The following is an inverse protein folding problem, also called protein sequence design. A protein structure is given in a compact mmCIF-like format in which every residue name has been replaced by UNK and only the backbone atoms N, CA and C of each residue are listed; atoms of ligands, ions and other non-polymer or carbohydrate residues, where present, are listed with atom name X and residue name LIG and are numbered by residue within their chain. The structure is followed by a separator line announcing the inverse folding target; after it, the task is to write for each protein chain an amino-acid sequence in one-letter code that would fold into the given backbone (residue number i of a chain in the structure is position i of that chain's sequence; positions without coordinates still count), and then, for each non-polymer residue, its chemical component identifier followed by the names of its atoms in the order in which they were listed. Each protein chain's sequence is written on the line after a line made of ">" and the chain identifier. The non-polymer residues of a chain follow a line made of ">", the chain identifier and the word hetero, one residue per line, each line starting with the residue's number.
data_IF_791136438287
#
_entry.id   IF_791136438287
#
_cell.length_a   1.000
_cell.length_b   1.000
_cell.length_c   1.000
_cell.angle_alpha   90.00
_cell.angle_beta   90.00
_cell.angle_gamma   90.00
#
_symmetry.space_group_name_H-M   'P 1'
#
loop_
_entity.id
_entity.type
_entity.pdbx_description
1 polymer ?
#
# COMPACT_ATOMS: atom_id res chain seq x y z
N UNK A 1 17.33 -14.82 34.09
CA UNK A 1 17.51 -14.78 32.63
C UNK A 1 17.47 -12.90 32.99
N UNK A 2 18.38 -12.33 32.05
CA UNK A 2 18.76 -11.22 32.64
C UNK A 2 17.77 -10.23 31.55
N UNK A 3 17.07 -9.07 32.85
CA UNK A 3 16.37 -8.24 32.19
C UNK A 3 16.86 -7.12 30.92
N UNK A 4 18.20 -7.43 30.45
CA UNK A 4 18.09 -6.21 29.67
C UNK A 4 17.52 -5.91 28.49
N UNK A 5 16.89 -4.75 28.27
CA UNK A 5 16.19 -4.49 27.04
C UNK A 5 16.90 -4.13 26.31
N UNK A 6 17.04 -4.87 24.83
CA UNK A 6 17.38 -4.30 23.78
C UNK A 6 17.85 -3.21 23.21
N UNK A 7 18.95 -3.15 23.14
CA UNK A 7 19.52 -1.48 22.96
C UNK A 7 18.71 -1.47 21.43
N UNK A 8 18.15 -0.23 21.11
CA UNK A 8 18.05 0.17 19.76
C UNK A 8 18.67 1.51 19.02
N UNK A 9 19.19 1.07 17.84
CA UNK A 9 19.86 1.57 17.03
C UNK A 9 19.51 2.98 17.28
N UNK A 10 18.08 2.86 16.69
CA UNK A 10 17.19 4.36 16.15
C UNK A 10 16.39 4.50 17.34
N UNK A 11 16.27 5.75 17.72
CA UNK A 11 15.57 6.05 19.29
C UNK A 11 14.44 6.80 18.57
N UNK A 12 13.26 6.94 19.00
CA UNK A 12 12.18 7.99 18.25
C UNK A 12 12.36 8.90 19.27
N UNK A 13 11.44 10.49 19.25
CA UNK A 13 11.19 11.43 20.11
C UNK A 13 10.21 10.85 21.54
N UNK A 14 9.91 9.75 20.65
CA UNK A 14 8.72 8.98 22.10
C UNK A 14 8.90 7.87 22.52
N UNK A 15 9.22 7.87 24.08
CA UNK A 15 9.88 6.89 24.82
C UNK A 15 8.73 5.92 24.74
N UNK A 16 7.47 6.26 24.94
CA UNK A 16 6.22 5.15 25.23
C UNK A 16 6.96 4.17 23.87
N UNK A 17 7.08 4.71 22.59
CA UNK A 17 6.98 4.06 21.14
C UNK A 17 8.31 2.95 21.67
N UNK A 18 9.32 3.74 21.57
CA UNK A 18 10.46 2.92 22.09
C UNK A 18 10.51 1.99 23.24
N UNK A 19 9.47 1.90 24.06
CA UNK A 19 9.49 0.78 25.17
C UNK A 19 8.57 -0.31 24.09
N UNK A 20 7.58 0.54 23.18
CA UNK A 20 6.44 -0.79 22.34
C UNK A 20 7.47 -1.69 21.44
N UNK A 21 8.62 -0.83 20.87
CA UNK A 21 9.39 -1.18 19.86
C UNK A 21 10.27 -1.96 20.48
N UNK A 22 10.55 -2.19 21.90
CA UNK A 22 11.94 -3.40 22.58
C UNK A 22 11.11 -4.64 22.89
N UNK A 23 9.99 -4.59 23.38
CA UNK A 23 8.79 -5.33 23.47
C UNK A 23 8.42 -5.81 22.61
N UNK A 24 8.11 -5.32 21.34
CA UNK A 24 8.21 -6.45 20.07
C UNK A 24 9.04 -6.89 19.65
N UNK A 25 10.74 -6.08 19.74
CA UNK A 25 11.52 -7.26 19.25
C UNK A 25 11.98 -8.54 20.40
N UNK A 26 11.95 -7.85 21.70
CA UNK A 26 12.01 -9.02 23.01
C UNK A 26 11.04 -10.46 22.62
N UNK A 27 9.77 -10.17 22.13
CA UNK A 27 8.91 -11.63 21.90
C UNK A 27 8.96 -11.94 21.09
N UNK A 28 9.64 -11.68 19.63
CA UNK A 28 9.96 -12.17 17.73
C UNK A 28 11.30 -13.29 18.49
N UNK A 29 12.32 -12.23 19.14
CA UNK A 29 13.42 -12.69 19.52
C UNK A 29 13.57 -13.82 20.16
N UNK A 30 12.58 -14.04 21.06
CA UNK A 30 12.17 -15.53 22.14
C UNK A 30 11.38 -16.42 21.22
N UNK A 31 10.50 -16.07 20.04
CA UNK A 31 9.43 -16.81 19.21
C UNK A 31 10.51 -17.60 18.12
N UNK A 32 11.57 -16.56 17.62
CA UNK A 32 12.41 -16.65 16.21
C UNK A 32 13.97 -16.98 16.71
N UNK A 33 14.02 -17.81 17.87
CA UNK A 33 15.40 -17.88 17.62
C UNK A 33 16.17 -17.57 17.07
N UNK A 34 17.72 -16.70 16.92
CA UNK A 34 18.20 -16.64 15.59
C UNK A 34 17.80 -16.64 14.02
N UNK A 35 16.47 -16.51 13.88
CA UNK A 35 15.90 -16.68 12.74
C UNK A 35 16.07 -15.36 12.14
N UNK A 36 15.74 -14.18 12.66
CA UNK A 36 15.68 -12.71 12.48
C UNK A 36 17.09 -12.67 12.48
N UNK A 37 16.56 -11.40 10.95
CA UNK A 37 18.10 -10.95 10.41
C UNK A 37 17.74 -9.27 11.19
N UNK A 38 17.08 -8.49 10.84
CA UNK A 38 16.57 -7.17 11.60
C UNK A 38 15.79 -6.64 11.88
N UNK A 39 15.35 -5.54 12.74
CA UNK A 39 14.34 -4.69 12.36
C UNK A 39 14.46 -3.31 11.95
N UNK A 40 12.98 -3.11 11.41
CA UNK A 40 13.36 -1.58 11.06
C UNK A 40 11.80 -0.63 11.19
N UNK A 41 12.05 0.09 11.52
CA UNK A 41 10.97 1.37 11.51
C UNK A 41 10.69 1.87 9.99
N UNK A 42 9.54 1.40 9.64
CA UNK A 42 9.36 2.86 8.98
C UNK A 42 7.72 3.96 9.26
N UNK A 43 7.59 4.25 8.09
CA UNK A 43 6.38 5.58 8.15
C UNK A 43 7.01 6.86 9.04
N UNK A 44 5.92 7.16 9.60
CA UNK A 44 6.05 8.49 10.50
C UNK A 44 6.74 8.65 11.07
N UNK A 45 7.18 7.76 11.94
CA UNK A 45 8.15 7.37 13.36
C UNK A 45 9.65 7.19 12.99
N UNK A 46 9.77 6.96 11.49
CA UNK A 46 11.07 6.65 11.02
C UNK A 46 11.42 7.86 9.84
N UNK A 47 10.17 8.39 9.46
CA UNK A 47 11.02 9.72 8.72
C UNK A 47 11.06 11.04 10.08
N UNK A 48 10.24 11.26 10.83
CA UNK A 48 9.98 12.53 11.89
C UNK A 48 8.85 13.16 10.81
N UNK A 49 8.00 12.39 10.81
CA UNK A 49 6.79 13.04 10.14
C UNK A 49 5.65 13.30 11.12
N UNK A 50 5.50 12.54 12.20
CA UNK A 50 4.64 12.11 12.91
C UNK A 50 3.44 12.98 13.26
N UNK A 51 2.24 12.48 13.32
CA UNK A 51 1.06 13.49 13.55
C UNK A 51 0.25 12.37 14.91
N UNK A 52 -0.84 13.01 15.77
CA UNK A 52 -0.82 12.37 17.18
C UNK A 52 -1.66 10.89 16.80
N UNK A 53 -2.21 10.82 15.54
CA UNK A 53 -2.85 9.49 14.95
C UNK A 53 -2.24 8.74 13.94
N UNK A 54 -0.73 8.61 13.91
CA UNK A 54 -0.28 7.95 13.53
C UNK A 54 0.14 6.48 13.76
N UNK A 55 0.07 5.69 12.99
CA UNK A 55 0.60 4.28 12.92
C UNK A 55 1.92 4.42 13.33
N UNK A 56 2.09 3.14 13.87
CA UNK A 56 3.26 2.30 14.02
C UNK A 56 3.91 1.41 13.21
N UNK A 57 4.73 1.28 12.15
CA UNK A 57 4.91 0.36 10.74
C UNK A 57 5.98 0.47 11.38
N UNK A 58 6.62 -0.94 11.63
CA UNK A 58 7.89 -1.70 11.51
C UNK A 58 7.88 -3.22 10.73
N UNK A 59 8.61 -3.10 9.89
CA UNK A 59 9.64 -4.51 9.44
C UNK A 59 10.58 -5.44 10.67
N UNK A 60 9.93 -6.55 9.85
CA UNK A 60 10.40 -7.88 10.96
C UNK A 60 11.33 -8.93 9.64
N UNK A 61 12.73 -8.46 10.05
CA UNK A 61 13.30 -9.40 8.04
C UNK A 61 13.53 -10.30 8.72
N UNK A 62 13.32 -11.72 8.46
CA UNK A 62 13.92 -13.09 8.88
C UNK A 62 14.90 -13.68 7.34
N UNK A 63 15.96 -14.25 8.03
CA UNK A 63 17.13 -14.80 7.60
C UNK A 63 16.50 -15.29 6.29
N UNK A 64 17.21 -15.19 4.79
CA UNK A 64 16.88 -15.92 3.75
C UNK A 64 15.67 -16.03 3.28
N UNK A 65 14.83 -17.12 3.05
CA UNK A 65 13.69 -17.78 3.26
C UNK A 65 13.09 -18.22 4.76
N UNK A 66 11.77 -17.91 4.57
CA UNK A 66 11.08 -18.98 5.69
C UNK A 66 11.38 -20.19 5.59
N UNK A 67 11.59 -20.68 6.70
CA UNK A 67 12.27 -22.09 7.26
C UNK A 67 10.98 -23.09 6.50
N UNK A 68 9.99 -22.83 6.69
CA UNK A 68 8.87 -23.37 6.40
C UNK A 68 7.44 -22.17 6.21
N UNK A 69 6.00 -22.65 5.71
CA UNK A 69 4.70 -21.97 5.63
C UNK A 69 4.47 -21.98 7.31
N UNK A 70 4.75 -23.24 7.84
CA UNK A 70 4.45 -22.62 9.69
C UNK A 70 5.06 -21.55 10.11
N UNK A 71 6.20 -21.33 9.80
CA UNK A 71 6.77 -19.81 10.37
C UNK A 71 6.58 -18.98 10.16
N UNK A 72 5.96 -18.65 8.52
CA UNK A 72 5.55 -17.73 7.83
C UNK A 72 4.20 -17.16 9.09
N UNK A 73 3.10 -18.13 9.04
CA UNK A 73 2.06 -18.38 9.55
C UNK A 73 1.79 -17.82 10.94
N UNK A 74 3.35 -18.69 11.58
CA UNK A 74 3.47 -18.22 13.18
C UNK A 74 3.92 -16.57 13.17
N UNK A 75 4.83 -16.21 12.36
CA UNK A 75 4.83 -14.50 12.43
C UNK A 75 4.04 -13.53 12.08
N UNK A 76 3.03 -14.38 11.16
CA UNK A 76 1.96 -13.25 10.76
C UNK A 76 1.00 -13.27 12.11
N UNK A 77 0.69 -14.22 12.87
CA UNK A 77 0.03 -14.43 14.14
C UNK A 77 0.58 -13.77 15.16
N UNK A 78 1.78 -13.61 14.99
CA UNK A 78 2.23 -13.15 16.13
C UNK A 78 2.07 -11.65 16.32
N UNK A 79 2.44 -10.92 14.67
CA UNK A 79 2.26 -9.86 14.95
C UNK A 79 0.78 -9.51 14.96
N UNK A 80 0.28 -9.93 14.32
CA UNK A 80 -1.40 -9.93 14.81
C UNK A 80 -1.60 -9.57 16.57
N UNK A 81 -1.37 -10.98 17.04
CA UNK A 81 -1.43 -10.86 18.94
C UNK A 81 -0.64 -9.37 19.38
N UNK A 82 0.28 -8.91 18.74
CA UNK A 82 1.53 -7.74 18.99
C UNK A 82 0.73 -6.22 18.79
N UNK A 83 -0.10 -6.67 17.94
CA UNK A 83 -1.02 -5.09 17.26
C UNK A 83 -2.57 -4.92 18.37
N UNK A 84 -3.07 -6.10 18.47
CA UNK A 84 -3.90 -6.27 19.47
C UNK A 84 -3.77 -5.91 20.63
N UNK A 85 -2.94 -5.90 21.69
CA UNK A 85 -2.05 -5.49 22.37
C UNK A 85 -1.63 -4.00 23.02
N UNK A 86 -1.22 -3.26 21.71
CA UNK A 86 -0.66 -2.00 21.59
C UNK A 86 -1.52 -1.04 21.68
N UNK A 87 -1.41 -0.34 22.54
CA UNK A 87 -1.97 0.98 23.08
C UNK A 87 -2.21 1.78 21.74
N UNK A 88 -1.37 1.82 20.69
CA UNK A 88 -1.06 2.47 19.18
C UNK A 88 -1.82 1.43 18.29
N UNK A 89 -2.00 1.74 16.96
CA UNK A 89 -2.18 1.26 15.90
C UNK A 89 -0.96 0.81 15.20
N UNK A 90 -0.52 -0.95 15.82
CA UNK A 90 0.60 -1.37 15.11
C UNK A 90 0.83 -2.44 13.95
N UNK A 91 1.28 -1.50 13.09
CA UNK A 91 1.59 -3.10 12.02
C UNK A 91 3.15 -3.15 11.65
N UNK A 92 2.75 -4.73 11.61
CA UNK A 92 4.31 -5.52 11.95
C UNK A 92 4.44 -5.83 10.57
N UNK A 93 5.22 -5.93 9.63
CA UNK A 93 5.28 -6.47 8.08
C UNK A 93 6.15 -7.89 8.57
N UNK A 94 6.30 -8.71 8.76
CA UNK A 94 6.65 -9.84 8.63
C UNK A 94 7.15 -10.15 7.16
N UNK A 95 8.54 -10.09 6.91
CA UNK A 95 9.17 -10.62 5.74
C UNK A 95 10.29 -11.29 5.35
N UNK A 96 10.65 -11.75 4.31
CA UNK A 96 11.82 -13.21 4.09
C UNK A 96 13.02 -11.73 3.31
N UNK A 97 14.45 -11.87 4.13
CA UNK A 97 15.25 -11.42 3.32
C UNK A 97 15.42 -11.67 1.72
N UNK A 98 15.09 -12.92 0.84
CA UNK A 98 15.29 -13.26 -0.39
C UNK A 98 14.09 -12.57 -1.18
N UNK A 99 13.41 -12.30 -0.37
CA UNK A 99 12.28 -11.74 -1.02
C UNK A 99 12.25 -10.21 -1.38
N UNK A 100 13.20 -9.28 -0.52
CA UNK A 100 14.23 -8.07 -1.17
C UNK A 100 14.80 -8.06 -2.07
N UNK A 101 15.23 -9.19 -2.98
CA UNK A 101 16.18 -9.11 -3.82
C UNK A 101 15.35 -9.50 -4.86
N UNK A 102 13.92 -9.88 -5.47
CA UNK A 102 13.31 -10.05 -6.44
C UNK A 102 12.70 -8.85 -6.64
N UNK A 103 12.40 -9.07 -8.07
CA UNK A 103 12.13 -7.79 -9.30
C UNK A 103 10.82 -7.48 -9.34
N UNK A 104 10.26 -8.31 -8.66
CA UNK A 104 8.41 -8.54 -8.28
C UNK A 104 8.25 -7.47 -7.51
N UNK A 105 8.89 -7.68 -6.11
CA UNK A 105 9.09 -7.19 -5.10
C UNK A 105 9.88 -6.01 -5.40
N UNK A 106 9.96 -5.36 -5.70
CA UNK A 106 11.18 -3.75 -5.76
C UNK A 106 10.46 -3.16 -5.39
N UNK A 107 9.35 -2.53 -5.62
CA UNK A 107 8.94 -1.66 -4.58
C UNK A 107 8.39 -1.96 -3.03
N UNK A 108 8.18 -2.93 -2.57
CA UNK A 108 8.27 -3.27 -1.43
C UNK A 108 9.71 -2.88 -1.33
N UNK A 109 11.06 -3.47 -1.98
CA UNK A 109 12.28 -3.72 -1.62
C UNK A 109 13.12 -2.44 -1.73
N UNK A 110 12.60 -1.63 -2.33
CA UNK A 110 12.89 -0.11 -2.35
C UNK A 110 12.10 1.05 -1.34
N UNK A 111 10.67 0.85 -0.82
CA UNK A 111 10.07 1.31 0.18
C UNK A 111 11.40 0.77 1.59
N UNK A 112 11.39 -0.29 1.66
CA UNK A 112 12.09 -1.13 2.74
C UNK A 112 13.61 -0.14 2.80
N UNK A 113 14.22 -0.04 1.97
CA UNK A 113 15.44 0.77 1.38
C UNK A 113 15.50 2.14 1.92
N UNK A 114 15.01 2.44 1.64
CA UNK A 114 14.42 4.18 1.83
C UNK A 114 14.28 4.65 2.75
N UNK A 115 13.45 4.17 2.72
CA UNK A 115 11.77 4.39 3.60
C UNK A 115 12.04 4.12 4.72
N UNK A 116 13.19 2.95 5.63
CA UNK A 116 13.02 2.64 7.10
C UNK A 116 14.24 3.01 7.71
N UNK A 117 13.90 3.27 8.93
CA UNK A 117 15.17 3.15 9.81
C UNK A 117 15.87 1.67 10.74
N UNK A 118 16.53 1.63 10.69
CA UNK A 118 16.95 0.14 11.31
C UNK A 118 17.06 0.51 13.02
N UNK A 119 16.99 -0.95 13.52
CA UNK A 119 16.44 -0.67 15.28
C UNK A 119 17.37 -1.63 15.63
N UNK A 120 17.14 -2.55 15.30
CA UNK A 120 18.25 -3.76 15.79
C UNK A 120 18.90 -5.35 14.89
N UNK A 121 19.62 -5.70 14.90
CA UNK A 121 19.75 -7.05 14.47
C UNK A 121 21.06 -6.54 13.29
N UNK A 122 21.23 -6.64 12.55
CA UNK A 122 21.90 -6.51 10.98
C UNK A 122 21.12 -5.60 9.97
N UNK A 123 21.60 -4.86 9.59
CA UNK A 123 21.54 -3.62 8.71
C UNK A 123 21.62 -4.34 7.16
N UNK A 124 20.53 -4.58 6.52
CA UNK A 124 20.84 -5.10 5.21
C UNK A 124 20.68 -4.43 4.39
N UNK A 125 20.21 -2.99 4.74
CA UNK A 125 19.70 -2.16 3.56
C UNK A 125 20.63 -1.80 2.29
N UNK A 126 21.82 -1.35 2.56
CA UNK A 126 22.72 -1.57 1.80
C UNK A 126 23.11 -2.40 0.53
N UNK A 127 22.54 -4.13 1.45
CA UNK A 127 22.57 -5.40 0.61
C UNK A 127 21.44 -5.18 -0.61
N UNK A 128 20.69 -4.69 -0.44
CA UNK A 128 19.44 -4.86 -1.49
C UNK A 128 19.93 -4.15 -2.64
N UNK A 129 19.92 -4.65 -4.12
CA UNK A 129 19.47 -4.67 -4.87
C UNK A 129 19.29 -3.45 -5.93
N UNK A 130 19.64 -2.85 -6.63
CA UNK A 130 19.37 -1.63 -7.48
C UNK A 130 18.14 -2.77 -8.18
N UNK A 131 16.72 -1.52 -8.60
CA UNK A 131 15.83 -1.99 -9.62
C UNK A 131 15.94 -1.03 -11.01
N UNK A 132 15.54 -1.38 -12.01
CA UNK A 132 15.29 -1.28 -12.95
C UNK A 132 14.12 0.12 -12.26
N UNK A 133 13.93 1.43 -13.27
CA UNK A 133 12.79 2.31 -13.34
C UNK A 133 11.57 1.35 -13.30
N UNK A 134 11.27 0.34 -14.31
CA UNK A 134 10.06 -0.18 -15.09
C UNK A 134 9.47 -1.32 -13.86
N UNK A 135 10.55 -1.80 -13.33
CA UNK A 135 10.21 -2.58 -11.85
C UNK A 135 9.44 -1.76 -10.95
N UNK A 136 10.20 -0.80 -10.49
CA UNK A 136 9.24 0.19 -9.65
C UNK A 136 7.63 0.28 -10.28
N UNK A 137 8.00 1.34 -11.48
CA UNK A 137 6.65 1.70 -12.52
C UNK A 137 5.30 0.30 -12.24
N UNK A 138 6.05 -0.71 -12.04
CA UNK A 138 4.90 -2.05 -12.67
C UNK A 138 4.16 -2.23 -11.29
N UNK A 139 5.47 -1.70 -10.58
CA UNK A 139 4.50 -2.09 -9.05
C UNK A 139 3.48 -1.20 -8.34
N UNK A 140 4.49 0.43 -8.71
CA UNK A 140 3.86 1.31 -8.44
C UNK A 140 1.90 1.87 -9.19
N UNK A 141 1.93 1.03 -10.35
CA UNK A 141 0.82 1.40 -11.19
C UNK A 141 -0.33 0.00 -10.37
N UNK A 142 -0.22 -0.44 -9.79
CA UNK A 142 -0.84 -1.70 -9.06
C UNK A 142 -0.99 -1.36 -7.47
N UNK A 143 0.02 -0.56 -6.78
CA UNK A 143 -0.27 -0.75 -5.43
C UNK A 143 -1.53 0.35 -5.28
N UNK A 144 -2.04 1.33 -5.71
CA UNK A 144 -3.87 1.97 -5.75
C UNK A 144 -4.97 1.46 -5.76
N UNK A 145 -4.80 -0.34 -6.03
CA UNK A 145 -6.24 -1.44 -5.89
C UNK A 145 -6.15 -1.74 -5.10
N UNK A 146 -5.10 -2.27 -4.05
CA UNK A 146 -5.60 -2.49 -2.59
C UNK A 146 -6.30 -1.59 -1.72
N UNK A 147 -5.91 0.11 -1.71
CA UNK A 147 -6.37 1.01 -0.88
C UNK A 147 -7.93 1.12 -1.56
N UNK A 148 -8.34 1.17 -3.13
CA UNK A 148 -9.38 1.29 -3.68
C UNK A 148 -10.30 0.15 -3.68
N UNK A 149 -10.04 -1.24 -3.43
CA UNK A 149 -10.44 -2.27 -2.72
C UNK A 149 -11.47 -2.16 -1.03
N UNK A 150 -9.91 -1.72 -0.17
CA UNK A 150 -10.44 -1.83 1.00
C UNK A 150 -11.57 -0.63 1.67
N UNK A 151 -11.36 0.77 0.69
CA UNK A 151 -12.57 1.54 1.05
C UNK A 151 -13.74 1.44 0.22
N UNK A 152 -14.31 0.29 -0.46
CA UNK A 152 -15.46 -0.03 -1.13
C UNK A 152 -15.68 -1.29 -0.64
N UNK A 153 -14.88 -2.28 0.30
CA UNK A 153 -15.25 -3.38 1.55
C UNK A 153 -15.61 -4.40 -0.23
N UNK A 154 -14.97 -4.20 -1.18
CA UNK A 154 -14.86 -5.56 -2.32
C UNK A 154 -13.79 -6.33 -2.72
N UNK A 155 -13.65 -6.91 -3.34
CA UNK A 155 -12.62 -7.62 -3.92
C UNK A 155 -12.27 -7.41 -5.11
N UNK A 156 -12.85 -7.17 -5.72
CA UNK A 156 -13.04 -6.36 -7.61
C UNK A 156 -13.54 -5.00 -7.72
N UNK A 157 -12.66 -4.19 -8.64
CA UNK A 157 -13.62 -2.88 -9.29
C UNK A 157 -13.69 -3.04 -10.19
N UNK A 158 -14.68 -2.67 -10.90
CA UNK A 158 -15.39 -2.43 -11.91
C UNK A 158 -15.84 -0.77 -12.14
N UNK A 159 -15.06 -0.59 -13.30
CA UNK A 159 -14.99 1.14 -14.02
C UNK A 159 -16.29 0.79 -14.65
N UNK A 160 -16.69 2.35 -14.72
CA UNK A 160 -15.84 3.80 -13.57
C UNK A 160 -16.50 3.05 -12.28
N UNK A 161 -15.67 3.56 -11.30
CA UNK A 161 -16.36 3.47 -9.84
C UNK A 161 -17.41 3.98 -9.84
N UNK A 162 -18.00 3.97 -8.52
CA UNK A 162 -18.79 4.51 -8.11
C UNK A 162 -18.69 4.88 -6.56
N UNK A 163 -19.45 6.10 -5.74
CA UNK A 163 -18.94 6.06 -4.27
C UNK A 163 -18.82 4.65 -3.83
N UNK A 164 -18.50 4.21 -2.73
CA UNK A 164 -18.72 2.87 -1.70
C UNK A 164 -20.26 2.88 -0.86
N UNK A 165 -20.63 4.56 -0.56
CA UNK A 165 -21.85 4.55 -0.21
C UNK A 165 -22.33 5.93 -0.91
N UNK A 166 -23.41 5.75 -1.69
CA UNK A 166 -24.05 6.90 -1.85
C UNK A 166 -24.87 7.85 -1.18
N UNK A 167 -25.40 7.10 0.00
CA UNK A 167 -26.32 7.82 0.61
C UNK A 167 -25.86 8.26 2.38
N UNK A 168 -24.35 7.47 2.49
CA UNK A 168 -24.03 8.41 3.31
C UNK A 168 -23.01 9.85 3.42
N UNK A 169 -22.91 10.78 4.04
CA UNK A 169 -22.28 12.19 4.51
C UNK A 169 -21.12 11.71 3.26
N UNK A 170 -19.92 11.32 3.96
CA UNK A 170 -18.98 11.60 3.10
C UNK A 170 -18.57 10.33 2.04
N UNK A 171 -19.72 9.79 1.70
CA UNK A 171 -19.98 8.84 0.64
C UNK A 171 -19.35 7.47 0.52
N UNK A 172 -19.24 6.75 2.29
CA UNK A 172 -19.24 5.51 2.66
C UNK A 172 -17.28 5.71 2.88
N UNK A 173 -16.50 6.86 2.43
CA UNK A 173 -15.13 6.83 2.82
C UNK A 173 -14.63 6.89 4.36
N UNK A 174 -15.92 7.48 4.96
CA UNK A 174 -15.81 7.43 6.68
C UNK A 174 -16.08 6.05 7.21
N UNK A 175 -16.07 4.98 6.53
CA UNK A 175 -16.90 3.87 6.98
C UNK A 175 -15.38 3.17 8.16
N UNK A 176 -14.10 3.51 8.41
CA UNK A 176 -12.95 2.92 8.97
C UNK A 176 -12.65 3.17 10.05
N UNK A 177 -12.63 3.02 10.80
CA UNK A 177 -11.67 3.26 12.41
C UNK A 177 -10.66 3.32 12.52
N UNK A 178 -10.06 4.32 13.25
CA UNK A 178 -8.73 4.51 14.05
C UNK A 178 -8.96 4.30 15.47
N UNK A 179 -8.00 3.71 16.32
CA UNK A 179 -8.09 3.52 17.78
C UNK A 179 -7.14 4.99 17.96
N UNK A 180 -7.70 6.17 18.58
CA UNK A 180 -7.31 7.39 19.06
C UNK A 180 -6.50 7.11 20.22
N UNK A 181 -6.07 8.15 21.19
CA UNK A 181 -4.79 7.96 22.26
C UNK A 181 -5.70 7.98 23.10
N UNK A 182 -6.79 7.92 23.26
CA UNK A 182 -8.09 7.78 24.34
C UNK A 182 -8.25 6.11 24.56
N UNK A 183 -7.63 5.83 23.46
CA UNK A 183 -8.46 4.09 23.09
C UNK A 183 -10.12 4.00 22.65
N UNK A 184 -10.26 5.26 22.56
CA UNK A 184 -11.99 4.95 21.37
C UNK A 184 -11.67 5.08 19.69
N UNK A 185 -12.49 4.07 19.23
CA UNK A 185 -12.13 4.28 18.50
C UNK A 185 -13.00 5.13 17.38
N UNK A 186 -12.43 6.01 16.38
CA UNK A 186 -13.56 6.91 15.47
C UNK A 186 -13.37 6.79 14.37
N UNK A 187 -14.60 7.33 13.23
CA UNK A 187 -14.10 7.33 12.03
C UNK A 187 -13.13 8.21 11.73
N UNK A 188 -12.70 7.63 10.25
CA UNK A 188 -11.54 8.06 9.67
C UNK A 188 -11.05 8.64 7.70
N UNK A 189 -10.63 9.29 7.88
CA UNK A 189 -10.09 9.63 6.72
C UNK A 189 -8.71 8.98 6.11
N UNK A 190 -8.40 8.23 6.90
CA UNK A 190 -7.11 7.73 6.79
C UNK A 190 -7.00 6.59 5.13
N UNK A 191 -7.75 5.73 4.83
CA UNK A 191 -7.76 5.50 3.72
C UNK A 191 -8.46 6.50 2.78
N UNK A 192 -8.83 7.23 2.59
CA UNK A 192 -9.16 7.96 1.56
C UNK A 192 -7.85 8.91 1.55
N UNK A 193 -7.17 9.10 2.36
CA UNK A 193 -5.86 9.54 2.09
C UNK A 193 -4.24 8.55 1.37
N UNK A 194 -4.87 7.58 2.08
CA UNK A 194 -4.17 6.40 1.52
C UNK A 194 -4.29 6.51 0.03
N UNK A 195 -5.75 6.24 -0.59
CA UNK A 195 -6.10 5.99 -1.54
C UNK A 195 -5.29 7.45 -2.79
N UNK A 196 -5.84 8.46 -2.65
CA UNK A 196 -5.60 9.57 -3.25
C UNK A 196 -3.51 9.67 -3.17
N UNK A 197 -3.12 9.50 -2.00
CA UNK A 197 -1.27 9.75 -2.31
C UNK A 197 -0.96 8.24 -2.53
N UNK A 198 -1.21 7.34 -2.90
CA UNK A 198 -1.22 5.95 -3.21
C UNK A 198 -1.44 6.00 -5.27
N UNK A 199 -2.42 6.74 -5.40
CA UNK A 199 -2.97 7.48 -7.09
C UNK A 199 -1.62 8.41 -7.35
N UNK A 200 -1.01 9.63 -6.62
CA UNK A 200 -0.44 10.24 -6.96
C UNK A 200 0.90 9.39 -6.87
N UNK A 201 1.55 8.72 -6.30
CA UNK A 201 2.32 7.78 -6.27
C UNK A 201 2.65 7.00 -7.70
N UNK A 202 1.71 6.53 -8.32
CA UNK A 202 1.74 5.69 -9.20
C UNK A 202 1.52 6.41 -10.17
N UNK A 203 1.18 7.67 -10.36
CA UNK A 203 0.97 8.64 -11.30
C UNK A 203 2.35 9.34 -11.69
N UNK A 204 3.31 9.63 -10.57
CA UNK A 204 4.51 9.99 -9.91
C UNK A 204 5.26 8.93 -11.48
N UNK A 205 5.21 7.90 -10.65
CA UNK A 205 6.19 6.52 -11.00
C UNK A 205 5.85 6.68 -12.33
N UNK A 206 4.53 6.38 -12.83
CA UNK A 206 4.50 6.10 -14.53
C UNK A 206 5.05 7.61 -15.12
N UNK A 207 4.83 8.15 -14.87
CA UNK A 207 5.00 9.53 -15.62
C UNK A 207 6.73 10.06 -16.07
N UNK A 208 7.10 10.15 -14.73
CA UNK A 208 8.24 10.69 -14.45
C UNK A 208 9.68 9.74 -14.29
N UNK A 209 8.87 8.02 -13.90
CA UNK A 209 10.11 7.12 -13.44
C UNK A 209 10.70 7.26 -12.46
N UNK A 210 10.31 8.57 -11.54
CA UNK A 210 10.47 8.93 -10.16
C UNK A 210 10.29 8.08 -8.91
N UNK A 211 10.92 7.63 -8.21
CA UNK A 211 11.00 6.90 -6.91
C UNK A 211 9.95 7.97 -5.97
N UNK A 212 8.77 7.20 -5.35
CA UNK A 212 8.71 8.28 -4.08
C UNK A 212 8.62 7.04 -2.89
N UNK A 213 9.25 8.02 -2.15
CA UNK A 213 9.93 7.45 -0.87
C UNK A 213 8.40 7.65 0.62
N UNK A 214 7.71 9.20 0.43
CA UNK A 214 6.99 9.04 1.83
C UNK A 214 5.69 9.82 0.87
N UNK A 215 4.42 10.24 1.67
CA UNK A 215 2.75 10.37 1.13
C UNK A 215 3.66 12.11 1.29
N UNK A 216 4.37 12.46 1.87
CA UNK A 216 5.18 13.88 1.85
C UNK A 216 5.39 14.64 0.20
N UNK A 217 6.51 13.39 -0.25
CA UNK A 217 7.36 13.36 -1.35
C UNK A 217 6.29 13.30 -2.22
N UNK A 218 4.99 12.14 -2.13
CA UNK A 218 4.61 11.81 -3.42
C UNK A 218 3.65 13.64 -3.92
N UNK A 219 2.99 14.03 -2.86
CA UNK A 219 2.83 15.14 -2.96
C UNK A 219 3.61 16.39 -3.75
N UNK A 220 4.44 16.22 -2.78
CA UNK A 220 5.98 17.63 -3.90
C UNK A 220 6.34 16.84 -5.12
N UNK A 221 6.02 16.14 -5.41
CA UNK A 221 6.97 15.33 -7.02
C UNK A 221 5.57 15.32 -7.85
N UNK A 222 4.07 14.99 -7.82
CA UNK A 222 2.95 15.31 -8.11
C UNK A 222 2.96 16.84 -8.81
N UNK A 223 3.09 17.75 -7.72
CA UNK A 223 3.19 19.03 -7.83
C UNK A 223 3.79 19.57 -8.75
N UNK A 224 5.20 19.24 -8.75
CA UNK A 224 6.36 19.93 -9.45
C UNK A 224 6.04 19.34 -10.82
N UNK A 225 6.04 17.84 -11.52
CA UNK A 225 6.27 17.13 -12.31
C UNK A 225 4.77 16.66 -13.23
N UNK A 226 3.73 16.98 -12.55
CA UNK A 226 2.44 16.39 -13.29
C UNK A 226 1.36 18.04 -13.22
N UNK A 227 1.54 18.33 -12.10
CA UNK A 227 1.07 19.89 -12.11
C UNK A 227 -0.42 19.92 -12.94
N UNK A 228 -1.61 18.91 -12.72
CA UNK A 228 -2.76 19.22 -13.13
C UNK A 228 -3.79 19.24 -12.54
N UNK A 229 -4.99 19.27 -12.57
CA UNK A 229 -6.52 19.81 -12.43
C UNK A 229 -6.80 19.00 -11.04
N UNK A 230 -5.92 18.03 -10.56
CA UNK A 230 -5.92 17.16 -9.81
C UNK A 230 -5.00 17.66 -8.27
N UNK A 231 -4.00 18.33 -8.89
CA UNK A 231 -2.73 18.84 -8.08
C UNK A 231 -3.28 19.40 -6.31
N UNK A 232 -4.84 20.08 -6.51
CA UNK A 232 -5.32 20.78 -5.24
C UNK A 232 -5.85 19.40 -4.84
N UNK A 233 -6.26 18.65 -5.10
CA UNK A 233 -6.81 17.38 -4.20
C UNK A 233 -5.83 16.83 -3.56
N UNK A 234 -5.02 16.31 -4.35
CA UNK A 234 -3.57 16.01 -4.05
C UNK A 234 -3.26 16.33 -2.47
N UNK A 235 -2.90 18.19 -2.83
CA UNK A 235 -2.14 18.78 -1.62
C UNK A 235 -3.50 19.11 -0.63
N UNK A 236 -4.48 19.08 -0.79
CA UNK A 236 -5.78 19.05 0.53
C UNK A 236 -6.19 17.96 1.36
N UNK A 237 -6.00 17.05 0.82
CA UNK A 237 -5.47 15.22 1.13
C UNK A 237 -4.49 15.31 2.12
N UNK A 238 -3.33 15.87 1.65
CA UNK A 238 -2.38 15.99 2.83
C UNK A 238 -2.62 16.74 3.93
N UNK A 239 -2.69 18.18 3.52
CA UNK A 239 -3.04 19.24 4.30
C UNK A 239 -3.78 19.24 5.49
N UNK A 240 -5.29 18.98 4.90
CA UNK A 240 -6.27 18.91 5.44
C UNK A 240 -6.63 18.00 6.37
N UNK A 241 -6.99 16.85 5.21
CA UNK A 241 -7.10 15.47 6.19
C UNK A 241 -5.84 14.64 7.26
N UNK A 242 -4.49 14.67 6.92
CA UNK A 242 -3.12 14.47 7.68
C UNK A 242 -2.98 15.67 8.75
N UNK A 243 -2.68 16.56 8.52
CA UNK A 243 -1.80 17.43 9.19
C UNK A 243 -2.78 18.42 9.82
N UNK A 244 -4.31 18.87 9.52
CA UNK A 244 -4.96 19.49 10.35
C UNK A 244 -5.66 18.73 11.15
N UNK A 245 -6.42 17.25 10.50
CA UNK A 245 -7.88 16.69 11.17
C UNK A 245 -7.22 15.45 11.57
N UNK A 246 -5.65 15.46 11.45
CA UNK A 246 -5.21 13.89 12.18
C UNK A 246 -5.75 12.58 11.92
N UNK A 247 -6.16 12.90 10.51
CA UNK A 247 -7.03 11.61 9.79
C UNK A 247 -8.15 11.47 10.35
N UNK A 248 -8.95 12.61 11.54
CA UNK A 248 -10.43 12.20 11.85
C UNK A 248 -11.56 12.58 10.89
N UNK A 249 -12.50 12.69 11.19
CA UNK A 249 -13.43 13.12 10.73
C UNK A 249 -14.12 14.55 11.66
N UNK A 250 -13.67 15.89 10.63
CA UNK A 250 -13.28 17.21 11.49
C UNK A 250 -15.52 17.30 12.38
N UNK A 251 -15.25 17.81 13.62
CA UNK A 251 -17.03 17.93 13.94
C UNK A 251 -17.47 19.62 13.24
N UNK A 252 -16.76 20.10 13.19
CA UNK A 252 -17.45 21.64 12.36
C UNK A 252 -17.91 21.59 11.09
N UNK A 253 -19.13 21.82 10.81
CA UNK A 253 -20.02 21.85 9.32
C UNK A 253 -19.03 22.46 7.88
N UNK A 254 -18.92 23.65 8.75
CA UNK A 254 -17.85 24.10 7.21
C UNK A 254 -16.37 22.97 6.82
N UNK A 255 -15.84 22.56 7.71
CA UNK A 255 -14.38 21.24 7.97
C UNK A 255 -15.23 20.02 7.09
N UNK A 256 -16.78 19.74 7.85
CA UNK A 256 -17.42 18.70 7.28
C UNK A 256 -18.08 18.66 5.94
N UNK A 257 -17.73 20.01 5.44
CA UNK A 257 -18.70 20.35 3.81
C UNK A 257 -17.15 20.58 3.17
N UNK A 258 -16.02 20.94 3.24
CA UNK A 258 -15.03 20.53 3.00
C UNK A 258 -14.49 19.17 2.54
N UNK A 259 -14.58 18.13 3.81
CA UNK A 259 -14.50 16.74 3.55
C UNK A 259 -15.28 16.22 2.34
N UNK A 260 -16.61 16.68 2.44
CA UNK A 260 -17.74 15.96 1.66
C UNK A 260 -16.91 16.62 0.61
N UNK A 261 -16.65 17.66 -0.31
CA UNK A 261 -16.49 17.59 -1.63
C UNK A 261 -14.98 16.83 -2.20
N UNK A 262 -14.05 16.82 -0.75
CA UNK A 262 -12.99 16.17 -1.10
C UNK A 262 -13.19 15.20 -1.65
N UNK A 263 -13.97 14.70 -0.62
CA UNK A 263 -14.98 13.29 -1.23
C UNK A 263 -15.17 12.68 -2.74
N UNK A 264 -16.29 13.84 -3.08
CA UNK A 264 -16.29 13.84 -4.10
C UNK A 264 -15.46 14.18 -5.50
N UNK A 265 -14.46 14.90 -5.59
CA UNK A 265 -12.91 15.18 -6.44
C UNK A 265 -12.34 13.93 -5.82
N UNK A 266 -12.10 12.84 -4.76
CA UNK A 266 -11.34 11.64 -5.00
C UNK A 266 -11.83 10.53 -5.39
N UNK A 267 -13.25 10.24 -5.76
CA UNK A 267 -14.01 9.76 -6.83
C UNK A 267 -13.37 9.54 -8.17
N UNK A 268 -13.71 11.00 -8.75
CA UNK A 268 -12.82 11.71 -10.08
C UNK A 268 -11.48 10.99 -10.51
N UNK A 269 -11.10 11.28 -9.79
CA UNK A 269 -9.16 10.98 -9.38
C UNK A 269 -9.09 9.47 -9.52
N UNK A 270 -9.79 8.94 -8.58
CA UNK A 270 -10.10 7.23 -8.63
C UNK A 270 -10.14 6.57 -10.25
N UNK A 271 -11.25 7.24 -10.83
CA UNK A 271 -11.88 7.16 -12.28
C UNK A 271 -9.99 7.80 -13.07
N UNK A 272 -9.87 8.84 -13.22
CA UNK A 272 -9.03 9.54 -13.84
C UNK A 272 -7.71 8.63 -13.62
N UNK A 273 -7.24 7.81 -12.68
CA UNK A 273 -6.47 7.29 -12.52
C UNK A 273 -6.75 5.83 -13.33
N UNK A 274 -7.43 5.09 -13.33
CA UNK A 274 -7.95 4.11 -13.92
C UNK A 274 -8.21 4.21 -15.07
N UNK A 275 -8.45 4.92 -15.75
CA UNK A 275 -8.48 5.56 -17.33
C UNK A 275 -6.90 4.94 -17.64
N UNK A 276 -5.84 5.95 -16.82
CA UNK A 276 -4.61 5.54 -17.19
C UNK A 276 -4.17 4.32 -16.91
N UNK A 277 -4.48 3.68 -16.28
CA UNK A 277 -4.14 2.36 -15.98
C UNK A 277 -4.64 1.19 -16.47
N UNK A 278 -5.77 1.80 -17.44
CA UNK A 278 -5.90 0.34 -18.56
C UNK A 278 -5.15 1.09 -19.54
N UNK A 279 -5.11 2.01 -19.53
CA UNK A 279 -3.41 1.78 -20.91
C UNK A 279 -2.15 1.74 -20.69
N UNK A 280 -1.73 1.51 -19.19
CA UNK A 280 -0.87 1.25 -19.22
C UNK A 280 -1.15 -0.60 -19.33
N UNK A 281 -2.21 -1.06 -18.54
CA UNK A 281 -2.10 -2.54 -18.77
C UNK A 281 -2.06 -3.30 -20.18
N UNK A 282 -3.03 -2.03 -21.26
CA UNK A 282 -3.05 -2.63 -22.27
C UNK A 282 -1.44 -2.85 -22.81
N UNK A 283 -1.29 -1.79 -22.74
CA UNK A 283 0.82 -1.79 -22.79
C UNK A 283 1.33 -3.07 -22.22
N UNK A 284 1.42 -3.73 -21.25
CA UNK A 284 1.53 -4.50 -21.11
C UNK A 284 0.64 -5.86 -21.31
N UNK A 285 -0.44 -6.15 -21.90
CA UNK A 285 -0.55 -7.29 -22.82
C UNK A 285 -0.24 -7.68 -23.63
N UNK A 286 -0.07 -6.08 -24.99
CA UNK A 286 0.19 -6.43 -26.17
C UNK A 286 2.07 -6.24 -26.42
N UNK A 287 2.81 -5.78 -25.45
CA UNK A 287 4.26 -5.19 -25.46
C UNK A 287 4.97 -5.84 -24.36
N UNK A 288 4.54 -6.72 -23.46
CA UNK A 288 5.16 -7.30 -22.26
C UNK A 288 5.90 -8.26 -22.50
N UNK A 289 6.63 -8.98 -22.04
CA UNK A 289 7.39 -9.97 -21.89
C UNK A 289 6.55 -11.00 -21.56
N UNK A 290 6.71 -12.17 -21.53
CA UNK A 290 5.55 -13.23 -20.93
C UNK A 290 4.94 -13.12 -19.39
N UNK A 291 6.19 -12.57 -18.85
CA UNK A 291 6.41 -12.51 -17.26
C UNK A 291 5.19 -11.28 -16.54
N UNK A 292 5.50 -10.40 -17.32
CA UNK A 292 4.87 -9.11 -17.30
C UNK A 292 3.46 -9.24 -17.98
N UNK A 293 2.90 -10.10 -19.41
CA UNK A 293 1.91 -9.98 -19.62
C UNK A 293 1.18 -11.34 -18.96
N UNK A 294 1.57 -12.39 -18.00
CA UNK A 294 0.51 -12.83 -17.03
C UNK A 294 0.08 -12.50 -15.49
N UNK A 295 1.09 -11.11 -14.85
CA UNK A 295 0.84 -9.87 -14.17
C UNK A 295 -0.07 -9.11 -14.59
N UNK A 296 -0.29 -8.29 -16.06
CA UNK A 296 -1.44 -7.67 -16.27
C UNK A 296 -2.81 -8.77 -16.32
N UNK A 297 -2.60 -9.59 -17.04
CA UNK A 297 -3.79 -11.13 -16.69
C UNK A 297 -4.36 -10.91 -15.79
N UNK A 298 -3.57 -11.39 -14.36
CA UNK A 298 -3.95 -11.84 -13.01
C UNK A 298 -4.62 -10.39 -12.50
N UNK A 299 -4.49 -8.90 -13.05
CA UNK A 299 -4.70 -7.84 -11.99
C UNK A 299 -6.05 -7.15 -13.39
N UNK A 300 -6.58 -7.84 -14.24
CA UNK A 300 -7.61 -7.78 -15.06
C UNK A 300 -8.53 -8.59 -14.12
N UNK A 301 -8.17 -9.67 -13.61
CA UNK A 301 -9.31 -10.66 -12.26
C UNK A 301 -10.06 -8.99 -11.09
N UNK A 302 -9.50 -8.25 -10.60
CA UNK A 302 -9.47 -7.42 -10.00
C UNK A 302 -9.93 -6.26 -10.47
N UNK A 303 -9.60 -6.09 -11.73
CA UNK A 303 -9.84 -4.55 -11.92
C UNK A 303 -10.74 -4.64 -13.51
N UNK A 304 -12.10 -4.76 -13.57
CA UNK A 304 -12.46 -5.05 -14.65
C UNK A 304 -13.19 -3.72 -15.45
N UNK A 305 -13.30 -3.76 -16.90
CA UNK A 305 -13.68 -2.48 -17.70
C UNK A 305 -14.93 -3.17 -18.71
N UNK A 306 -15.90 -3.11 -18.39
CA UNK A 306 -16.56 -3.35 -19.06
C UNK A 306 -17.13 -3.08 -20.68
N UNK A 307 -17.22 -3.68 -21.34
CA UNK A 307 -17.68 -3.70 -22.84
C UNK A 307 -16.28 -2.67 -23.61
N UNK A 308 -14.80 -3.14 -22.58
CA UNK A 308 -13.40 -2.92 -23.50
C UNK A 308 -13.05 -3.58 -24.55
N UNK A 309 -13.55 -3.36 -25.42
CA UNK A 309 -13.07 -4.93 -27.13
C UNK A 309 -11.58 -4.55 -26.98
N UNK A 310 -10.87 -4.10 -26.69
CA UNK A 310 -9.08 -3.40 -26.58
C UNK A 310 -9.00 -4.86 -25.56
N UNK A 311 -9.35 -4.99 -24.51
CA UNK A 311 -9.06 -5.63 -23.19
C UNK A 311 -9.43 -7.31 -23.64
N UNK A 312 -10.73 -6.68 -24.59
CA UNK A 312 -11.05 -8.65 -24.56
C UNK A 312 -10.33 -9.00 -26.14
N UNK A 313 -9.80 -8.38 -26.65
CA UNK A 313 -9.12 -8.56 -27.63
C UNK A 313 -7.78 -9.29 -27.37
N UNK A 314 -6.88 -8.44 -26.17
CA UNK A 314 -5.49 -8.57 -25.87
C UNK A 314 -5.75 -9.85 -25.36
N UNK A 315 -7.07 -10.19 -24.61
CA UNK A 315 -7.15 -11.48 -23.59
C UNK A 315 -6.90 -12.84 -24.17
N UNK A 316 -8.07 -12.37 -25.74
CA UNK A 316 -8.32 -13.37 -26.54
C UNK A 316 -6.46 -14.25 -27.07
N UNK A 317 -5.86 -12.69 -27.86
CA UNK A 317 -5.13 -13.20 -28.34
C UNK A 317 -3.81 -13.88 -27.69
N UNK A 318 -4.29 -13.80 -26.29
CA UNK A 318 -2.43 -14.07 -25.25
C UNK A 318 -3.74 -15.87 -24.96
N UNK A 319 -4.77 -15.67 -25.20
CA UNK A 319 -5.11 -17.35 -25.21
C UNK A 319 -4.96 -18.63 -26.46
N UNK A 320 -3.96 -17.46 -27.00
CA UNK A 320 -3.18 -18.43 -28.45
C UNK A 320 -1.93 -18.61 -28.08
N UNK A 321 -1.37 -17.60 -26.95
CA UNK A 321 0.12 -18.07 -26.29
C UNK A 321 0.31 -19.27 -26.20
N UNK A 322 1.87 -19.62 -26.99
CA UNK A 322 2.85 -20.95 -26.96
C UNK A 322 3.04 -20.80 -25.25
N UNK A 323 3.04 -19.57 -24.49
CA UNK A 323 2.74 -20.25 -22.72
C UNK A 323 1.63 -20.59 -22.25
N UNK A 324 1.88 -21.72 -21.68
CA UNK A 324 0.85 -22.65 -21.52
C UNK A 324 0.42 -21.37 -19.88
N UNK A 325 0.98 -20.86 -19.09
CA UNK A 325 0.67 -20.90 -17.77
C UNK A 325 -0.20 -18.89 -18.54
N UNK A 326 0.49 -18.44 -19.41
CA UNK A 326 -0.36 -17.24 -19.64
C UNK A 326 -1.50 -17.70 -20.37
N UNK A 327 -1.84 -18.64 -21.49
CA UNK A 327 -2.68 -19.23 -22.15
C UNK A 327 -3.72 -19.44 -20.69
N UNK A 328 -3.60 -20.18 -19.59
CA UNK A 328 -4.59 -20.44 -18.70
C UNK A 328 -5.22 -19.16 -18.13
N UNK A 329 -4.14 -18.44 -17.69
CA UNK A 329 -4.63 -17.42 -16.84
C UNK A 329 -5.74 -16.25 -17.63
N UNK A 330 -5.44 -16.39 -18.83
CA UNK A 330 -5.89 -15.24 -20.02
C UNK A 330 -7.62 -16.10 -20.10
N UNK A 331 -7.54 -17.14 -20.46
CA UNK A 331 -9.12 -17.93 -20.19
C UNK A 331 -9.40 -17.65 -18.46
N UNK A 332 -8.72 -18.04 -17.72
CA UNK A 332 -9.46 -17.70 -16.21
C UNK A 332 -10.17 -16.72 -16.32
N UNK A 333 -8.77 -15.73 -16.97
CA UNK A 333 -9.22 -14.23 -16.11
C UNK A 333 -10.78 -14.18 -17.46
N UNK A 334 -10.73 -14.22 -18.80
CA UNK A 334 -11.99 -13.63 -19.09
C UNK A 334 -13.29 -14.57 -18.36
N UNK A 335 -13.22 -15.74 -17.91
CA UNK A 335 -14.22 -16.26 -17.14
C UNK A 335 -15.09 -15.56 -15.90
N UNK A 336 -14.03 -15.40 -15.55
CA UNK A 336 -14.53 -14.42 -14.39
C UNK A 336 -14.80 -13.44 -14.61
N UNK A 337 -14.25 -12.31 -15.92
CA UNK A 337 -15.22 -11.09 -15.69
C UNK A 337 -16.59 -11.35 -16.26
N UNK A 338 -16.62 -12.21 -17.07
CA UNK A 338 -18.22 -12.85 -17.54
C UNK A 338 -18.87 -13.27 -16.09
N UNK A 339 -18.36 -14.10 -15.49
CA UNK A 339 -19.24 -14.45 -14.03
C UNK A 339 -19.76 -12.97 -13.43
N UNK A 340 -18.67 -12.23 -13.19
CA UNK A 340 -18.76 -11.34 -12.39
C UNK A 340 -19.61 -10.25 -13.59
N UNK A 341 -20.05 -10.27 -14.49
CA UNK A 341 -20.47 -8.91 -15.25
C UNK A 341 -22.27 -9.44 -15.83
N UNK A 342 -22.33 -10.83 -15.18
CA UNK A 342 -23.68 -11.11 -15.78
C UNK A 342 -24.50 -11.37 -14.39
N UNK A 343 -24.09 -11.02 -13.69
CA UNK A 343 -24.71 -10.79 -11.82
C UNK A 343 -25.07 -9.24 -11.67
#
# INVERSE_FOLDING_TARGET
>A
MSTELYTLAYITEHPKINQILQGVIGVFEKVFLGRIRGYYLEGSFGNRSTVTNSDLDMYVIFKERFSSPVEAITAVSLSQSCAQISPVLLEIKPGAELDLHQAENAGIALNFKNSTQFLYGEDIRDQIPTFASDDWVRWAMRAPQASLMVTRATEVLVFPLNYPDIQAEFYGYDRQTIPCADGIERPSSKWLIATVGWIATALVAYQTQQYVDSKREAVQLYKTHINDQWTPLVEQMYEQCRNRWYYLIPDGEAERQKLRSLCQCALEFSNHYLSIYRNYVLRELYEGTPKHQLLAVKNLAHVIYPGDQEIDNGLERLQRSSHEELRKAACETKDRIKQILDV
#
